data_IF_858932418600
#
_entry.id   IF_858932418600
#
_cell.length_a   1.000
_cell.length_b   1.000
_cell.length_c   1.000
_cell.angle_alpha   90.00
_cell.angle_beta   90.00
_cell.angle_gamma   90.00
#
_symmetry.space_group_name_H-M   'P 1'
#
loop_
_entity.id
_entity.type
_entity.pdbx_description
1 polymer ?
#
# COMPACT_ATOMS: atom_id res chain seq x y z
N UNK A 1 5.50 21.72 31.26
CA UNK A 1 5.23 22.61 29.63
C UNK A 1 5.89 20.83 29.00
N UNK A 2 7.14 20.60 28.81
CA UNK A 2 7.43 19.73 28.16
C UNK A 2 6.70 17.65 28.31
N UNK A 3 6.40 18.16 29.78
CA UNK A 3 5.73 16.43 30.22
C UNK A 3 4.80 16.47 30.01
N UNK A 4 3.80 18.06 29.98
CA UNK A 4 2.10 17.99 29.19
C UNK A 4 2.01 17.35 28.12
N UNK A 5 3.30 17.79 27.56
CA UNK A 5 3.08 17.75 25.58
C UNK A 5 2.82 15.88 25.85
N UNK A 6 4.07 15.42 26.35
CA UNK A 6 4.21 14.16 26.24
C UNK A 6 2.89 13.40 26.76
N UNK A 7 2.63 13.63 27.71
CA UNK A 7 1.29 12.87 28.41
C UNK A 7 0.05 13.04 27.46
N UNK A 8 0.25 14.24 27.09
CA UNK A 8 -1.26 13.88 25.64
C UNK A 8 -0.54 12.97 24.61
N UNK A 9 0.40 12.93 24.14
CA UNK A 9 1.16 11.78 23.05
C UNK A 9 0.65 10.75 23.19
N UNK A 10 0.80 10.53 24.64
CA UNK A 10 0.68 9.01 25.29
C UNK A 10 -0.87 8.86 25.58
N UNK A 11 -1.33 9.84 25.90
CA UNK A 11 -2.90 9.66 26.34
C UNK A 11 -3.96 9.23 25.09
N UNK A 12 -3.59 9.58 23.89
CA UNK A 12 -4.00 9.20 22.57
C UNK A 12 -2.54 9.07 21.56
N UNK A 13 -2.13 7.90 21.97
CA UNK A 13 -1.24 7.11 20.89
C UNK A 13 -1.80 6.51 20.08
N UNK A 14 -2.89 5.79 20.25
CA UNK A 14 -4.08 5.19 19.22
C UNK A 14 -4.65 5.67 18.41
N UNK A 15 -4.22 6.95 18.25
CA UNK A 15 -5.27 7.85 17.16
C UNK A 15 -3.97 8.08 16.22
N UNK A 16 -2.38 8.06 16.67
CA UNK A 16 -1.38 8.16 15.72
C UNK A 16 -1.07 6.52 14.71
N UNK A 17 -0.96 6.66 13.29
CA UNK A 17 -0.33 5.27 12.98
C UNK A 17 1.40 4.72 13.77
N UNK A 18 1.38 3.96 13.89
CA UNK A 18 2.50 3.32 14.45
C UNK A 18 3.06 1.90 13.42
N UNK A 19 4.32 1.90 13.09
CA UNK A 19 5.10 0.34 12.60
C UNK A 19 3.94 -0.41 12.24
N UNK A 20 4.05 -0.47 13.64
CA UNK A 20 2.79 -2.12 14.32
C UNK A 20 1.45 -1.82 13.58
N UNK A 21 0.81 -0.48 13.56
CA UNK A 21 -0.62 -0.27 13.81
C UNK A 21 -0.49 0.89 12.42
N UNK A 22 -0.63 0.58 11.30
CA UNK A 22 -0.92 1.25 10.43
C UNK A 22 -2.53 2.04 10.19
N UNK A 23 -2.40 2.90 9.83
CA UNK A 23 -3.80 3.77 10.04
C UNK A 23 -4.19 2.97 8.58
N UNK A 24 -5.45 2.58 8.60
CA UNK A 24 -6.44 1.97 7.34
C UNK A 24 -7.22 0.60 8.21
N UNK A 25 -6.91 0.60 9.64
CA UNK A 25 -7.99 -0.71 10.51
C UNK A 25 -9.39 -0.13 10.61
N UNK A 26 -9.50 1.15 10.10
CA UNK A 26 -10.50 1.55 11.08
C UNK A 26 -11.98 1.15 10.81
N UNK A 27 -12.62 0.27 11.61
CA UNK A 27 -13.65 -0.40 11.71
C UNK A 27 -14.78 0.53 11.25
N UNK A 28 -15.51 -0.40 10.20
CA UNK A 28 -16.49 0.75 10.05
C UNK A 28 -16.97 1.90 8.44
N UNK A 29 -15.58 1.86 8.27
CA UNK A 29 -14.95 2.51 7.35
C UNK A 29 -14.49 1.50 5.59
N UNK A 30 -15.06 0.81 5.95
CA UNK A 30 -14.88 -0.39 5.11
C UNK A 30 -15.46 0.40 3.97
N UNK A 31 -14.45 -0.05 2.59
CA UNK A 31 -15.50 0.13 0.83
C UNK A 31 -15.66 -1.03 0.45
N UNK A 32 -17.08 -1.35 -0.05
CA UNK A 32 -17.52 -2.33 -1.37
C UNK A 32 -16.81 -1.77 -2.15
N UNK A 33 -15.77 -2.05 -2.78
CA UNK A 33 -15.59 -1.74 -4.48
C UNK A 33 -16.02 -2.98 -5.51
N UNK A 34 -17.48 -3.07 -5.65
CA UNK A 34 -18.02 -3.22 -7.07
C UNK A 34 -17.52 -3.17 -8.30
N UNK A 35 -17.03 -4.14 -9.18
CA UNK A 35 -16.67 -3.69 -10.78
C UNK A 35 -18.03 -3.51 -11.32
N UNK A 36 -18.53 -2.71 -12.19
CA UNK A 36 -19.57 -2.44 -12.96
C UNK A 36 -19.19 -3.02 -14.11
N UNK A 37 -19.11 -3.98 -14.25
CA UNK A 37 -18.88 -5.21 -15.56
C UNK A 37 -19.32 -6.67 -14.90
N UNK A 38 -20.33 -6.93 -15.82
CA UNK A 38 -20.87 -8.46 -15.69
C UNK A 38 -19.90 -9.53 -16.51
N UNK A 39 -19.92 -10.56 -16.06
CA UNK A 39 -19.30 -11.88 -16.75
C UNK A 39 -19.70 -11.89 -18.37
N UNK A 40 -19.19 -12.07 -19.51
CA UNK A 40 -18.12 -13.37 -19.60
C UNK A 40 -16.78 -12.89 -19.51
N UNK A 41 -16.83 -11.61 -19.99
CA UNK A 41 -15.03 -10.74 -19.85
C UNK A 41 -14.34 -10.60 -18.73
N UNK A 42 -13.32 -11.02 -17.99
CA UNK A 42 -12.26 -10.64 -16.95
C UNK A 42 -12.28 -9.37 -17.39
N UNK A 43 -12.40 -7.93 -16.03
CA UNK A 43 -11.57 -6.79 -16.13
C UNK A 43 -10.45 -7.13 -16.59
N UNK A 44 -10.03 -6.01 -18.14
CA UNK A 44 -8.84 -6.35 -18.17
C UNK A 44 -7.29 -5.81 -17.40
N UNK A 45 -6.53 -7.00 -17.26
CA UNK A 45 -5.59 -5.91 -16.36
C UNK A 45 -4.70 -5.23 -17.43
N UNK A 46 -4.70 -3.88 -17.12
CA UNK A 46 -4.15 -3.08 -17.65
C UNK A 46 -2.51 -3.37 -17.65
N UNK A 47 -2.32 -2.87 -19.26
CA UNK A 47 -0.48 -2.67 -19.67
C UNK A 47 0.19 -3.52 -18.55
N UNK A 48 1.25 -4.06 -18.56
CA UNK A 48 2.58 -4.35 -17.70
C UNK A 48 2.91 -3.03 -17.14
N UNK A 49 3.39 -3.38 -15.85
CA UNK A 49 3.70 -2.02 -15.18
C UNK A 49 4.88 -1.29 -15.60
N UNK A 50 4.84 -0.06 -16.17
CA UNK A 50 6.21 0.22 -16.29
C UNK A 50 7.42 0.03 -15.68
N UNK A 51 8.55 0.25 -16.73
CA UNK A 51 9.97 -0.54 -15.59
C UNK A 51 9.97 0.73 -14.88
N UNK A 52 10.45 0.67 -13.70
CA UNK A 52 10.38 1.87 -12.37
C UNK A 52 11.88 1.99 -12.83
N UNK A 53 12.26 3.23 -12.64
CA UNK A 53 13.83 3.41 -12.48
C UNK A 53 14.53 2.74 -11.51
N UNK A 54 16.22 3.09 -11.93
CA UNK A 54 16.85 2.16 -10.86
C UNK A 54 16.26 2.63 -9.67
N UNK A 55 16.77 3.27 -9.48
CA UNK A 55 16.42 4.25 -7.71
C UNK A 55 15.32 3.97 -7.45
N UNK A 56 14.23 4.15 -8.11
CA UNK A 56 12.44 4.54 -7.88
C UNK A 56 12.58 2.36 -7.10
N UNK A 57 13.33 1.57 -8.17
CA UNK A 57 13.14 0.20 -8.03
C UNK A 57 13.93 -0.10 -6.55
N UNK A 58 15.25 0.35 -6.31
CA UNK A 58 15.35 -0.01 -4.80
C UNK A 58 14.87 0.67 -3.98
N UNK A 59 13.98 1.83 -4.08
CA UNK A 59 13.11 2.31 -3.24
C UNK A 59 11.86 1.35 -2.05
N UNK A 60 11.69 0.74 -3.66
CA UNK A 60 10.19 0.30 -3.94
C UNK A 60 10.35 -1.05 -2.89
N UNK A 61 11.40 -1.36 -3.10
CA UNK A 61 12.03 -3.13 -3.09
C UNK A 61 12.05 -2.89 -1.34
N UNK A 62 12.81 -1.51 -0.72
CA UNK A 62 12.78 -1.34 0.46
C UNK A 62 11.60 -1.13 1.28
N UNK A 63 10.32 -0.93 0.59
CA UNK A 63 8.91 -0.33 1.30
C UNK A 63 8.26 -2.23 1.15
N UNK A 64 8.60 -2.97 -0.22
CA UNK A 64 7.58 -3.68 -0.09
C UNK A 64 7.95 -4.78 -0.53
N UNK A 65 9.15 -5.43 0.49
CA UNK A 65 10.18 -6.42 0.21
C UNK A 65 9.40 -7.73 -0.30
N UNK A 66 7.86 -7.85 -0.02
CA UNK A 66 7.12 -9.05 -0.60
C UNK A 66 6.51 -9.23 -2.00
N UNK A 67 7.03 -8.20 -2.89
CA UNK A 67 6.26 -7.75 -4.63
C UNK A 67 6.77 -9.17 -5.11
N UNK A 68 6.45 -9.93 -5.33
CA UNK A 68 6.95 -10.84 -6.33
C UNK A 68 7.97 -10.06 -7.51
N UNK A 69 9.16 -9.91 -7.58
CA UNK A 69 10.00 -9.18 -8.53
C UNK A 69 9.93 -9.38 -9.95
N UNK A 70 9.06 -10.38 -10.20
CA UNK A 70 8.41 -10.50 -11.82
C UNK A 70 8.12 -9.98 -12.48
N UNK A 71 7.32 -9.04 -11.94
CA UNK A 71 5.78 -7.89 -12.45
C UNK A 71 7.14 -6.62 -12.73
N UNK A 72 8.46 -7.06 -12.98
CA UNK A 72 9.37 -5.76 -13.41
C UNK A 72 11.15 -6.25 -14.31
N UNK A 73 10.74 -7.36 -14.61
CA UNK A 73 11.53 -7.98 -15.46
C UNK A 73 11.44 -7.52 -16.83
N UNK A 74 12.32 -7.37 -18.01
CA UNK A 74 12.13 -7.52 -19.61
C UNK A 74 11.16 -8.76 -19.78
N UNK A 75 11.81 -10.22 -19.70
CA UNK A 75 11.23 -11.05 -19.57
C UNK A 75 9.88 -11.04 -19.69
N UNK A 76 8.80 -10.49 -19.21
CA UNK A 76 7.18 -10.36 -19.52
C UNK A 76 6.77 -9.92 -20.57
N UNK A 77 7.66 -9.45 -21.65
CA UNK A 77 7.14 -8.62 -23.06
C UNK A 77 6.89 -10.40 -23.93
N UNK A 78 5.65 -9.82 -24.47
CA UNK A 78 5.05 -10.74 -25.24
C UNK A 78 6.03 -11.22 -26.25
#
# INVERSE_FOLDING_TARGET
>A
MRNEFIDVLYTYNNAFASDNEPLGAIKGHEVDIALNSDRPYPPVLRRTAYLASPRARESLEKTYPRVNPTWCTEESRP
#
